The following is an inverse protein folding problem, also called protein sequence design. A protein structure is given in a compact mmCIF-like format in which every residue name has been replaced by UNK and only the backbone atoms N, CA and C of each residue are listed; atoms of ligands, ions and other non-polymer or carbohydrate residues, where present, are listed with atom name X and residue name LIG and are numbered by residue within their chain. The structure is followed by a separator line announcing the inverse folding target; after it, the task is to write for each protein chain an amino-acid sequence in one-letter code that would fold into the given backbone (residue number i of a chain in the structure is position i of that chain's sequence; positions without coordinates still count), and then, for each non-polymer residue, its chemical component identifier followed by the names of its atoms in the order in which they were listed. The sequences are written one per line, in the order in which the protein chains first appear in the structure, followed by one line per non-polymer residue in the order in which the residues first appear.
data_IF_670304442554
#
_entry.id   IF_670304442554
#
_cell.length_a   1.000
_cell.length_b   1.000
_cell.length_c   1.000
_cell.angle_alpha   90.00
_cell.angle_beta   90.00
_cell.angle_gamma   90.00
#
_symmetry.space_group_name_H-M   'P 1'
#
loop_
_entity.id
_entity.type
_entity.pdbx_description
1 polymer ?
#
# COMPACT_ATOMS: atom_id res chain seq x y z
N UNK A 1 -4.30 -17.45 17.51
CA UNK A 1 -4.81 -17.67 16.12
C UNK A 1 -3.58 -17.65 15.39
N UNK A 2 -2.97 -18.81 15.22
CA UNK A 2 -2.03 -18.96 14.71
C UNK A 2 -2.56 -19.58 13.65
N UNK A 3 -2.22 -19.58 12.39
CA UNK A 3 -2.36 -20.11 11.26
C UNK A 3 -1.18 -21.03 10.82
N UNK A 4 -1.70 -22.56 11.32
CA UNK A 4 -0.66 -23.58 11.27
C UNK A 4 -1.22 -24.23 10.00
N UNK A 5 -1.13 -23.89 8.82
CA UNK A 5 -1.38 -24.96 7.64
C UNK A 5 -0.17 -24.11 6.66
N UNK A 6 0.93 -24.75 6.39
CA UNK A 6 2.01 -23.99 5.49
C UNK A 6 1.30 -24.99 3.98
N UNK A 7 0.26 -24.99 3.70
CA UNK A 7 -0.69 -25.48 2.34
C UNK A 7 0.51 -25.60 1.63
N UNK A 8 0.70 -26.57 0.78
CA UNK A 8 1.77 -27.25 0.03
C UNK A 8 2.14 -25.90 -1.09
N UNK A 9 3.59 -25.41 -1.25
CA UNK A 9 4.23 -24.34 -1.37
C UNK A 9 3.99 -23.37 -0.61
N UNK A 10 4.81 -23.03 -0.03
CA UNK A 10 5.05 -21.71 0.31
C UNK A 10 5.55 -20.60 -0.66
N UNK A 11 4.03 -19.76 -1.24
CA UNK A 11 4.51 -18.82 -2.34
C UNK A 11 5.78 -17.69 -2.10
N UNK A 12 6.43 -18.05 -3.16
CA UNK A 12 7.54 -17.41 -2.93
C UNK A 12 7.74 -15.64 -3.53
N UNK A 13 7.34 -14.87 -2.36
CA UNK A 13 6.69 -13.65 -2.83
C UNK A 13 7.87 -12.85 -3.43
N UNK A 14 9.23 -13.13 -3.14
CA UNK A 14 10.36 -12.46 -3.72
C UNK A 14 10.61 -11.49 -3.45
N UNK A 15 10.90 -10.82 -1.64
CA UNK A 15 10.87 -9.84 -1.04
C UNK A 15 11.75 -9.23 -1.53
N UNK A 16 11.41 -7.40 -2.28
CA UNK A 16 12.12 -6.37 -2.22
C UNK A 16 11.87 -4.93 -1.68
N UNK A 17 13.11 -4.45 -2.03
CA UNK A 17 13.57 -2.95 -1.38
C UNK A 17 13.58 -2.43 -2.60
N UNK A 18 12.63 -0.60 -2.03
CA UNK A 18 13.19 0.56 -3.12
C UNK A 18 14.12 1.31 -2.32
N UNK A 19 15.09 1.73 -3.09
CA UNK A 19 15.95 2.76 -1.90
C UNK A 19 16.08 2.70 -1.00
N UNK A 20 15.82 3.58 -0.04
CA UNK A 20 16.12 3.29 1.15
C UNK A 20 15.27 3.36 2.18
N UNK A 21 14.01 2.93 1.67
CA UNK A 21 13.11 2.09 2.05
C UNK A 21 12.79 1.26 3.18
N UNK A 22 12.98 1.16 4.30
CA UNK A 22 13.20 -0.26 5.61
C UNK A 22 12.09 -1.14 5.04
N UNK A 23 10.93 -0.57 4.45
CA UNK A 23 9.84 -1.62 3.98
C UNK A 23 10.32 -2.90 3.18
N UNK A 24 9.28 -3.82 3.46
CA UNK A 24 9.72 -5.28 2.45
C UNK A 24 8.16 -5.12 1.63
N UNK A 25 8.72 -5.32 0.57
CA UNK A 25 7.47 -5.27 -0.87
C UNK A 25 7.59 -6.52 -1.56
N UNK A 26 6.58 -6.76 -2.30
CA UNK A 26 6.40 -7.67 -2.87
C UNK A 26 7.15 -7.86 -4.52
N UNK A 27 7.92 -9.05 -4.66
CA UNK A 27 8.64 -8.93 -5.90
C UNK A 27 7.85 -9.39 -7.10
N UNK A 28 8.75 -9.60 -8.57
CA UNK A 28 10.13 -8.98 -8.54
C UNK A 28 10.32 -7.79 -8.18
N UNK A 29 11.72 -6.98 -8.12
CA UNK A 29 11.64 -5.80 -7.87
C UNK A 29 11.68 -4.97 -9.64
N UNK A 30 10.77 -4.26 -9.53
CA UNK A 30 10.26 -3.20 -10.73
C UNK A 30 11.47 -2.31 -10.90
N UNK A 31 11.90 -1.99 -12.31
CA UNK A 31 12.79 -1.17 -12.85
C UNK A 31 11.89 0.50 -12.88
N UNK A 32 12.64 1.22 -11.97
CA UNK A 32 11.77 2.87 -11.72
C UNK A 32 11.74 3.96 -13.32
N UNK A 33 12.96 3.66 -14.08
CA UNK A 33 13.34 4.62 -15.26
C UNK A 33 12.34 4.10 -16.40
N UNK A 34 11.21 3.35 -16.29
CA UNK A 34 10.09 3.67 -17.46
C UNK A 34 8.77 4.23 -16.94
N UNK A 35 7.88 4.36 -18.01
CA UNK A 35 7.12 5.08 -16.77
C UNK A 35 6.09 3.64 -16.64
N UNK A 36 5.97 4.33 -15.09
CA UNK A 36 5.24 2.96 -15.07
C UNK A 36 3.63 3.45 -13.88
N UNK A 37 2.94 2.52 -13.23
CA UNK A 37 2.04 2.87 -12.51
C UNK A 37 2.30 2.42 -11.06
N UNK A 38 2.26 3.06 -9.80
CA UNK A 38 2.86 2.81 -8.78
C UNK A 38 1.06 2.31 -7.78
N UNK A 39 1.28 1.37 -6.92
CA UNK A 39 -0.01 1.03 -6.61
C UNK A 39 0.09 1.00 -4.83
N UNK A 40 -0.32 1.53 -4.17
CA UNK A 40 0.08 2.19 -2.98
C UNK A 40 -1.06 1.32 -1.98
N UNK A 41 -1.08 0.51 -1.10
CA UNK A 41 -2.32 -0.37 -0.40
C UNK A 41 -1.56 -0.90 0.87
N UNK A 42 -2.74 -1.95 1.24
CA UNK A 42 -2.39 -3.10 2.56
C UNK A 42 -2.24 -4.30 1.98
N UNK A 43 -2.89 -5.20 2.68
CA UNK A 43 -2.67 -6.58 2.49
C UNK A 43 -2.95 -6.73 1.02
N UNK A 44 -4.13 -5.89 0.88
CA UNK A 44 -4.92 -6.52 -0.04
C UNK A 44 -4.41 -5.81 -1.89
N UNK A 45 -4.02 -4.98 -1.85
CA UNK A 45 -2.43 -4.79 -2.91
C UNK A 45 -1.29 -5.35 -2.67
N UNK A 46 -1.13 -5.65 -1.62
CA UNK A 46 0.36 -7.02 -1.39
C UNK A 46 0.14 -8.36 -2.03
N UNK A 47 -1.60 -8.57 -1.60
CA UNK A 47 -1.70 -9.92 -2.23
C UNK A 47 -1.38 -11.11 -1.85
N UNK A 48 -1.24 -10.94 -0.16
CA UNK A 48 -0.88 -12.31 0.69
C UNK A 48 -1.87 -13.48 0.68
N UNK A 49 -1.04 -14.42 0.00
CA UNK A 49 -2.31 -15.53 -0.05
C UNK A 49 -2.49 -15.98 -1.49
N UNK A 50 -2.57 -14.97 -2.44
CA UNK A 50 -2.35 -14.97 -3.88
C UNK A 50 -1.40 -14.94 -4.59
N UNK A 51 -1.51 -16.03 -5.91
CA UNK A 51 -0.48 -16.27 -6.67
C UNK A 51 -0.25 -14.99 -7.65
N UNK A 52 -1.29 -13.97 -8.31
CA UNK A 52 -1.34 -13.11 -8.74
C UNK A 52 -1.85 -11.85 -8.23
N UNK A 53 -1.43 -11.13 -7.42
CA UNK A 53 -1.92 -10.00 -7.05
C UNK A 53 -2.75 -8.92 -8.03
N UNK A 54 -3.79 -8.43 -7.61
CA UNK A 54 -4.31 -7.50 -8.69
C UNK A 54 -3.77 -6.18 -9.72
N UNK A 55 -2.20 -5.76 -9.17
CA UNK A 55 -1.64 -4.90 -9.42
C UNK A 55 -0.86 -5.28 -10.89
N UNK A 56 -0.32 -6.57 -10.74
CA UNK A 56 -0.17 -7.63 -11.53
C UNK A 56 -0.86 -7.78 -12.82
N UNK A 57 -2.31 -8.61 -12.85
CA UNK A 57 -3.64 -8.73 -13.57
C UNK A 57 -3.56 -7.28 -14.37
N UNK A 58 -3.47 -5.87 -13.60
CA UNK A 58 -3.90 -4.80 -13.97
C UNK A 58 -2.04 -4.42 -15.18
N UNK A 59 -1.39 -4.70 -14.90
CA UNK A 59 -0.16 -4.78 -15.71
C UNK A 59 -0.12 -5.33 -17.09
N UNK A 60 -0.87 -6.39 -16.56
CA UNK A 60 -0.89 -7.23 -18.01
C UNK A 60 -2.22 -7.06 -19.11
N UNK A 61 -3.30 -6.34 -18.16
CA UNK A 61 -4.59 -5.33 -19.20
C UNK A 61 -4.00 -4.38 -19.91
N UNK A 62 -3.43 -3.64 -19.08
CA UNK A 62 -2.79 -2.01 -19.45
C UNK A 62 -1.36 -2.43 -20.52
N UNK A 63 -0.52 -3.49 -20.51
CA UNK A 63 0.73 -3.48 -20.86
C UNK A 63 2.00 -2.23 -20.60
N UNK A 64 1.92 -1.73 -19.31
CA UNK A 64 2.74 -1.03 -18.49
C UNK A 64 3.23 -1.32 -17.10
N UNK A 65 4.04 -1.45 -16.49
CA UNK A 65 4.74 -2.03 -15.52
C UNK A 65 4.14 -1.59 -14.41
N UNK A 66 3.52 -2.18 -13.53
CA UNK A 66 2.92 -1.92 -12.12
C UNK A 66 3.77 -2.01 -11.22
N UNK A 67 3.87 -1.42 -10.26
CA UNK A 67 4.79 -1.50 -9.01
C UNK A 67 3.78 -1.66 -7.61
N UNK A 68 4.37 -2.72 -7.04
CA UNK A 68 3.47 -3.09 -6.16
C UNK A 68 4.12 -2.67 -4.77
N UNK A 69 3.74 -1.33 -4.40
CA UNK A 69 4.00 -0.94 -2.78
C UNK A 69 3.08 -1.50 -1.92
N UNK A 70 2.06 -2.16 -1.82
CA UNK A 70 1.31 -3.10 -0.85
C UNK A 70 2.19 -3.07 0.15
N UNK A 71 2.03 -2.48 1.56
CA UNK A 71 2.68 -3.17 3.00
C UNK A 71 1.75 -3.98 3.21
N UNK A 72 1.51 -5.16 4.39
CA UNK A 72 0.64 -5.86 5.21
C UNK A 72 0.63 -5.30 6.20
N UNK A 73 -0.52 -4.82 6.70
CA UNK A 73 -1.10 -4.19 8.25
C UNK A 73 -0.76 -2.52 7.73
N UNK A 74 0.22 -2.35 6.31
CA UNK A 74 0.78 -0.72 6.79
C UNK A 74 -0.57 0.07 6.65
N UNK A 75 -0.51 1.08 7.52
CA UNK A 75 -0.95 2.33 7.78
C UNK A 75 -0.75 3.46 6.67
N UNK A 76 -1.48 4.34 6.22
CA UNK A 76 -0.63 6.06 5.64
C UNK A 76 0.08 6.48 6.02
N UNK A 77 0.48 6.42 7.11
CA UNK A 77 1.52 6.71 8.29
C UNK A 77 2.83 5.97 7.58
N UNK A 78 3.16 5.20 7.44
CA UNK A 78 3.81 4.31 6.84
C UNK A 78 4.43 4.78 5.57
N UNK A 79 3.58 5.26 4.70
CA UNK A 79 4.05 5.77 3.17
C UNK A 79 4.41 7.41 3.29
N UNK A 80 4.19 8.15 4.46
CA UNK A 80 4.07 9.85 4.98
C UNK A 80 5.50 9.71 5.26
N UNK A 81 5.68 8.77 6.22
CA UNK A 81 7.13 9.05 6.76
C UNK A 81 8.36 8.24 5.60
N UNK A 82 7.90 8.04 5.00
CA UNK A 82 9.00 7.48 4.09
C UNK A 82 9.43 8.12 2.48
N UNK A 83 10.27 9.56 2.87
CA UNK A 83 9.99 9.88 1.61
C UNK A 83 10.79 8.97 0.22
N UNK A 84 11.27 7.88 0.17
CA UNK A 84 11.38 7.31 -0.76
C UNK A 84 10.08 7.10 -2.10
N UNK A 85 9.23 6.56 -0.80
CA UNK A 85 7.50 6.25 -1.55
C UNK A 85 7.22 7.28 -2.29
N UNK A 86 7.40 8.51 -1.26
CA UNK A 86 6.61 9.86 -2.03
C UNK A 86 7.29 9.71 -3.13
N UNK A 87 8.72 10.07 -3.25
CA UNK A 87 9.63 10.17 -4.27
C UNK A 87 9.06 9.46 -5.84
N UNK A 88 9.03 8.05 -4.96
CA UNK A 88 8.05 7.23 -6.21
C UNK A 88 6.68 7.30 -6.59
N UNK A 89 6.11 8.06 -5.78
CA UNK A 89 4.37 8.17 -6.44
C UNK A 89 4.66 9.74 -6.93
N UNK A 90 5.42 10.49 -7.29
CA UNK A 90 5.78 11.92 -7.85
C UNK A 90 5.93 11.62 -8.91
N UNK A 91 6.86 10.68 -9.29
CA UNK A 91 7.61 9.80 -10.60
C UNK A 91 6.89 9.20 -11.21
N UNK A 92 5.50 8.21 -10.84
CA UNK A 92 5.00 7.58 -11.62
C UNK A 92 3.98 8.57 -12.51
N UNK A 93 3.42 7.70 -13.20
CA UNK A 93 2.76 8.36 -14.65
C UNK A 93 1.54 8.35 -13.61
N UNK A 94 1.16 7.36 -13.01
CA UNK A 94 -0.14 6.76 -12.40
C UNK A 94 -0.11 6.61 -11.09
N UNK A 95 -0.91 7.21 -9.90
CA UNK A 95 -0.39 6.41 -8.46
C UNK A 95 -1.87 6.14 -8.29
N UNK A 96 -2.22 4.73 -7.88
CA UNK A 96 -3.18 4.20 -7.55
C UNK A 96 -3.27 4.20 -5.89
N UNK A 97 -4.13 4.26 -4.98
CA UNK A 97 -4.15 4.55 -3.25
C UNK A 97 -5.42 3.60 -2.99
N UNK A 98 -5.24 2.40 -2.77
CA UNK A 98 -6.49 1.64 -2.18
C UNK A 98 -6.48 2.32 -0.58
N UNK A 99 -8.17 2.47 -0.42
CA UNK A 99 -8.38 3.51 0.59
C UNK A 99 -7.94 2.72 2.16
N UNK A 100 -6.83 3.28 2.67
CA UNK A 100 -6.56 2.70 3.82
C UNK A 100 -7.37 2.09 5.28
N UNK A 101 -7.23 1.40 6.05
CA UNK A 101 -7.92 1.32 7.32
C UNK A 101 -7.20 2.03 8.40
N UNK A 102 -7.91 3.18 8.76
CA UNK A 102 -7.42 4.16 10.15
C UNK A 102 -6.95 3.45 11.11
N UNK A 103 -6.48 1.75 11.46
CA UNK A 103 -5.96 1.34 12.25
C UNK A 103 -4.89 1.43 13.29
N UNK A 104 -4.20 2.03 12.35
CA UNK A 104 -2.52 2.02 12.38
C UNK A 104 -2.42 3.21 12.18
N UNK A 105 -3.31 4.36 12.38
CA UNK A 105 -3.15 5.87 12.40
C UNK A 105 -3.03 6.48 13.66
N UNK A 106 -1.53 6.92 13.69
CA UNK A 106 -1.72 7.97 14.73
C UNK A 106 -2.17 9.70 14.53
N UNK A 107 -2.78 10.16 15.18
CA UNK A 107 -3.04 11.83 15.42
C UNK A 107 -2.91 12.34 16.31
N UNK A 108 -3.12 13.84 16.20
CA UNK A 108 -2.92 14.64 17.36
C UNK A 108 -3.54 14.48 18.75
N UNK A 109 -4.76 13.91 18.56
CA UNK A 109 -5.67 13.62 19.38
C UNK A 109 -5.44 11.98 20.23
N UNK A 110 -4.89 11.08 19.28
CA UNK A 110 -4.93 9.66 19.68
C UNK A 110 -3.17 8.95 18.78
N UNK A 111 -2.44 8.41 19.67
CA UNK A 111 -1.39 7.66 19.04
C UNK A 111 -1.67 6.12 19.73
N UNK A 112 -1.54 5.34 18.22
CA UNK A 112 -1.11 3.97 18.10
C UNK A 112 -0.46 2.97 18.67
N UNK A 113 -0.32 2.42 19.68
CA UNK A 113 0.82 1.40 20.08
C UNK A 113 1.11 0.57 19.06
N UNK A 114 2.61 0.35 18.37
CA UNK A 114 2.50 -0.87 17.68
C UNK A 114 2.50 -1.95 17.60
N UNK A 115 2.47 -2.11 19.02
CA UNK A 115 1.95 -3.90 19.63
C UNK A 115 0.76 -3.82 20.23
N UNK A 116 0.33 -2.74 21.34
CA UNK A 116 -0.88 -3.13 21.34
C UNK A 116 -2.27 -2.72 21.25
N UNK A 117 -2.63 -2.88 19.98
CA UNK A 117 -4.06 -1.81 19.30
C UNK A 117 -5.17 -2.61 19.45
N UNK A 118 -5.61 -2.52 20.62
CA UNK A 118 -6.97 -3.15 21.42
C UNK A 118 -8.26 -2.78 21.21
N UNK A 119 -8.11 -1.23 20.50
CA UNK A 119 -9.41 -0.77 20.46
C UNK A 119 -9.91 -0.45 18.74
N UNK A 120 -11.00 -1.68 18.69
CA UNK A 120 -11.78 -1.28 17.26
C UNK A 120 -13.13 -0.70 17.80
N UNK A 121 -13.17 -0.19 18.93
CA UNK A 121 -14.91 0.28 19.04
C UNK A 121 -15.53 1.95 18.17
N UNK A 122 -14.23 2.72 18.34
CA UNK A 122 -15.13 4.47 18.89
C UNK A 122 -14.55 4.88 16.68
N UNK A 123 -14.09 4.00 16.11
CA UNK A 123 -13.74 4.49 15.01
C UNK A 123 -14.34 5.48 13.85
N UNK A 124 -15.91 5.94 13.87
CA UNK A 124 -16.77 6.05 13.45
C UNK A 124 -17.20 7.48 13.28
N UNK A 125 -16.43 8.53 14.53
CA UNK A 125 -15.79 9.86 14.55
C UNK A 125 -14.67 10.43 14.00
N UNK A 126 -13.78 9.60 13.59
CA UNK A 126 -12.22 9.91 13.05
C UNK A 126 -12.35 9.80 11.32
N UNK A 127 -13.09 9.24 11.03
CA UNK A 127 -13.02 9.04 9.41
C UNK A 127 -13.54 9.77 8.66
N UNK A 128 -13.89 10.69 8.90
CA UNK A 128 -14.94 12.30 8.64
C UNK A 128 -13.75 13.64 8.84
N UNK A 129 -13.12 13.38 10.00
CA UNK A 129 -11.84 14.47 9.74
C UNK A 129 -10.64 14.25 8.82
N UNK A 130 -10.38 13.40 8.72
CA UNK A 130 -8.99 12.94 7.73
C UNK A 130 -9.88 12.96 6.25
N UNK A 131 -10.84 12.73 5.90
CA UNK A 131 -11.37 13.08 4.38
C UNK A 131 -11.66 14.48 4.05
N UNK A 132 -11.52 15.41 5.11
CA UNK A 132 -11.70 16.96 4.96
C UNK A 132 -10.63 17.53 4.47
N UNK A 133 -9.31 16.98 4.77
CA UNK A 133 -8.34 17.46 4.06
C UNK A 133 -7.59 16.40 2.91
N UNK A 134 -8.66 15.30 1.99
CA UNK A 134 -8.25 14.30 1.30
C UNK A 134 -9.95 14.60 0.35
N UNK A 135 -10.21 15.55 0.34
CA UNK A 135 -11.49 15.69 -1.12
C UNK A 135 -10.70 15.50 -2.27
N UNK A 136 -10.60 14.27 -2.48
CA UNK A 136 -10.32 13.84 -4.26
C UNK A 136 -11.28 12.78 -4.21
N UNK A 137 -12.39 13.35 -4.80
CA UNK A 137 -13.27 12.54 -6.15
C UNK A 137 -12.07 11.67 -6.69
N UNK A 138 -12.71 10.66 -7.00
CA UNK A 138 -12.27 9.73 -8.09
C UNK A 138 -11.64 10.84 -9.65
N UNK A 139 -10.65 11.04 -9.37
CA UNK A 139 -10.04 11.62 -10.59
C UNK A 139 -8.66 10.88 -11.02
N UNK A 140 -9.53 9.95 -12.13
CA UNK A 140 -8.42 9.51 -13.11
C UNK A 140 -8.12 11.06 -14.05
N UNK A 141 -6.98 11.21 -13.89
CA UNK A 141 -6.17 12.85 -14.30
C UNK A 141 -5.89 12.06 -15.71
N UNK A 142 -6.56 12.70 -16.43
CA UNK A 142 -6.43 12.29 -18.18
C UNK A 142 -4.85 13.63 -18.16
N UNK A 143 -3.69 13.05 -18.81
CA UNK A 143 -2.92 13.72 -19.00
C UNK A 143 -3.25 14.67 -20.26
N UNK A 144 -3.20 16.00 -19.77
CA UNK A 144 -2.66 16.98 -21.17
C UNK A 144 -1.84 17.92 -21.15
#
# INVERSE_FOLDING_TARGET
MAFEHPGDGALDYLPCRYGKSKLLFRGPKKKLDQPYVAFFGTTETYGRFIEEPFPDLVSDAIGQDCVNLGCVNGGIDVYNNDDTLLSIAAAARVTVVQVMGAHNLSNRFYSVHPRRNDLCGWLLHCKRFLWSRWSVSTVVCPAC
#
